data_IF_659704731186
#
_entry.id   IF_659704731186
#
_cell.length_a   1.000
_cell.length_b   1.000
_cell.length_c   1.000
_cell.angle_alpha   90.00
_cell.angle_beta   90.00
_cell.angle_gamma   90.00
#
_symmetry.space_group_name_H-M   'P 1'
#
loop_
_entity.id
_entity.type
_entity.pdbx_description
1 polymer ?
#
# COMPACT_ATOMS: atom_id res chain seq x y z
N UNK A 1 -39.70 36.59 17.36
CA UNK A 1 -40.05 35.37 17.86
C UNK A 1 -39.17 34.68 16.80
N UNK A 2 -37.32 34.80 16.14
CA UNK A 2 -36.63 34.48 16.55
C UNK A 2 -36.68 32.44 15.38
N UNK A 3 -35.56 32.15 14.75
CA UNK A 3 -34.27 32.20 14.41
C UNK A 3 -33.88 31.47 12.87
N UNK A 4 -33.27 32.45 12.11
CA UNK A 4 -32.52 32.14 11.14
C UNK A 4 -31.42 30.41 11.62
N UNK A 5 -32.68 29.37 10.97
CA UNK A 5 -31.23 28.26 10.62
C UNK A 5 -29.83 28.81 10.03
N UNK A 6 -28.52 28.71 11.42
CA UNK A 6 -27.63 28.79 10.62
C UNK A 6 -27.09 26.93 10.41
N UNK A 7 -26.20 26.87 9.56
CA UNK A 7 -25.29 26.14 8.65
C UNK A 7 -25.12 25.13 9.65
N UNK A 8 -25.47 23.65 9.33
CA UNK A 8 -25.29 22.73 10.40
C UNK A 8 -23.50 22.31 10.11
N UNK A 9 -22.94 22.00 11.55
CA UNK A 9 -21.20 22.20 11.73
C UNK A 9 -21.25 20.72 11.28
N UNK A 10 -20.37 20.58 9.97
CA UNK A 10 -19.90 19.13 9.63
C UNK A 10 -18.89 19.33 11.17
N UNK A 11 -19.70 18.35 11.87
CA UNK A 11 -19.25 17.63 13.34
C UNK A 11 -18.23 16.32 12.84
N UNK A 12 -16.92 16.80 12.76
CA UNK A 12 -15.70 15.59 12.66
C UNK A 12 -16.10 14.39 14.06
N UNK A 13 -16.88 13.71 13.39
CA UNK A 13 -16.62 12.54 14.56
C UNK A 13 -15.65 12.21 14.99
N UNK A 14 -15.31 11.41 15.84
CA UNK A 14 -13.97 12.11 16.65
C UNK A 14 -13.26 10.46 16.05
N UNK A 15 -11.86 10.73 15.42
CA UNK A 15 -11.53 9.96 14.69
C UNK A 15 -11.61 8.18 15.65
N UNK A 16 -12.37 7.44 14.82
CA UNK A 16 -12.38 6.01 15.39
C UNK A 16 -11.10 5.90 16.60
N UNK A 17 -11.52 6.05 17.59
CA UNK A 17 -10.56 5.52 18.72
C UNK A 17 -9.48 4.86 18.36
N UNK A 18 -8.15 5.07 17.13
CA UNK A 18 -6.89 4.08 17.34
C UNK A 18 -6.61 3.47 18.41
N UNK A 19 -7.12 2.16 17.30
CA UNK A 19 -6.85 1.17 18.63
C UNK A 19 -5.02 1.20 19.21
N UNK A 20 -5.34 1.34 20.74
CA UNK A 20 -3.65 1.61 21.15
C UNK A 20 -2.91 0.03 21.43
N UNK A 21 -3.09 -0.44 20.63
CA UNK A 21 -2.12 -1.57 20.21
C UNK A 21 -0.65 -1.21 19.39
N UNK A 22 0.38 -2.18 19.39
CA UNK A 22 1.79 -2.11 18.95
C UNK A 22 1.35 -2.76 17.50
N UNK A 23 1.58 -1.52 16.57
CA UNK A 23 1.67 -1.49 15.15
C UNK A 23 3.05 -1.89 14.41
N UNK A 24 3.38 -2.98 13.24
CA UNK A 24 4.44 -2.86 12.46
C UNK A 24 4.13 -2.58 11.12
N UNK A 25 4.77 -2.19 10.38
CA UNK A 25 5.27 -1.85 9.14
C UNK A 25 6.33 -2.73 8.44
N UNK A 26 5.65 -3.56 7.47
CA UNK A 26 6.94 -3.96 6.65
C UNK A 26 7.12 -3.49 5.06
N UNK A 27 7.75 -2.77 5.07
CA UNK A 27 8.04 -2.06 3.10
C UNK A 27 8.61 -3.02 2.43
N UNK A 28 7.81 -3.27 1.45
CA UNK A 28 8.18 -4.42 0.50
C UNK A 28 9.06 -3.78 -0.92
N UNK A 29 9.87 -4.19 -1.16
CA UNK A 29 11.38 -3.26 -2.44
C UNK A 29 11.15 -4.48 -3.22
N UNK A 30 12.02 -5.30 -3.42
CA UNK A 30 12.71 -6.28 -4.19
C UNK A 30 11.89 -7.89 -3.27
N UNK A 31 12.01 -8.05 -2.34
CA UNK A 31 11.34 -9.34 -1.42
C UNK A 31 9.83 -9.79 -1.87
N UNK A 32 9.25 -9.50 -2.53
CA UNK A 32 7.45 -9.37 -3.06
C UNK A 32 7.09 -11.21 -3.03
N UNK A 33 7.64 -11.47 -1.72
CA UNK A 33 7.19 -12.47 -1.17
C UNK A 33 6.57 -12.87 -0.08
N UNK A 34 5.93 -13.83 0.33
CA UNK A 34 5.30 -14.47 1.99
C UNK A 34 6.28 -15.42 2.39
N UNK A 35 6.78 -15.89 1.88
CA UNK A 35 7.92 -17.38 2.39
C UNK A 35 9.18 -16.67 2.23
N UNK A 36 9.73 -17.44 2.88
CA UNK A 36 11.01 -17.01 3.75
C UNK A 36 11.50 -15.76 3.75
N UNK A 37 11.07 -14.64 4.58
CA UNK A 37 11.04 -13.19 4.40
C UNK A 37 11.04 -13.00 6.17
N UNK A 38 12.31 -12.85 6.36
CA UNK A 38 12.66 -12.12 8.17
C UNK A 38 12.18 -10.96 8.48
N UNK A 39 11.75 -10.08 7.13
CA UNK A 39 11.01 -8.80 7.93
C UNK A 39 10.01 -9.01 8.14
N UNK A 40 9.45 -9.87 7.31
CA UNK A 40 7.86 -9.88 7.61
C UNK A 40 7.48 -10.72 8.58
N UNK A 41 8.04 -11.98 8.90
CA UNK A 41 8.18 -12.80 10.23
C UNK A 41 8.91 -12.04 11.36
N UNK A 42 9.36 -11.18 11.56
CA UNK A 42 10.40 -10.18 12.53
C UNK A 42 9.10 -9.16 12.94
N UNK A 43 7.87 -8.93 11.81
CA UNK A 43 6.88 -7.88 12.24
C UNK A 43 5.81 -8.04 12.73
N UNK A 44 5.30 -9.61 12.00
CA UNK A 44 4.42 -10.15 12.87
C UNK A 44 4.76 -11.03 14.25
N UNK A 45 5.79 -10.50 14.57
CA UNK A 45 5.97 -10.90 16.35
C UNK A 45 5.96 -9.78 16.95
N UNK A 46 4.61 -9.73 17.87
CA UNK A 46 4.68 -9.15 18.78
C UNK A 46 4.21 -7.60 18.44
N UNK A 47 3.59 -7.33 17.58
CA UNK A 47 2.26 -6.47 17.07
C UNK A 47 1.19 -7.00 16.92
N UNK A 48 0.05 -6.15 17.18
CA UNK A 48 -1.61 -6.17 16.92
C UNK A 48 -2.13 -6.06 15.06
N UNK A 49 -1.16 -5.10 15.26
CA UNK A 49 -1.22 -4.74 13.55
C UNK A 49 -0.21 -4.61 12.54
N UNK A 50 -0.28 -5.32 11.59
CA UNK A 50 0.65 -5.11 10.85
C UNK A 50 0.33 -4.23 9.48
N UNK A 51 0.93 -3.58 8.53
CA UNK A 51 0.59 -3.01 7.43
C UNK A 51 1.57 -3.05 6.10
N UNK A 52 1.36 -4.15 5.80
CA UNK A 52 2.87 -4.18 4.81
C UNK A 52 2.35 -3.20 3.34
N UNK A 53 3.30 -2.68 3.16
CA UNK A 53 3.42 -1.72 2.39
C UNK A 53 4.04 -1.62 0.93
N UNK A 54 4.45 -1.49 -0.48
CA UNK A 54 4.36 -1.41 -1.26
C UNK A 54 4.46 0.46 -1.71
N UNK A 55 5.52 0.93 -2.65
CA UNK A 55 5.46 1.84 -2.58
C UNK A 55 6.19 2.40 -4.50
N UNK A 56 4.68 2.51 -5.27
CA UNK A 56 4.83 3.17 -6.31
C UNK A 56 5.78 4.41 -7.07
N UNK A 57 7.02 3.93 -6.99
CA UNK A 57 8.00 5.43 -7.44
C UNK A 57 7.37 5.80 -9.21
N UNK A 58 6.31 6.99 -9.36
CA UNK A 58 6.26 7.58 -11.20
C UNK A 58 7.13 7.33 -11.64
N UNK A 59 8.43 8.07 -11.35
CA UNK A 59 9.54 7.92 -12.53
C UNK A 59 9.89 6.24 -13.39
N UNK A 60 9.48 5.13 -12.53
CA UNK A 60 9.72 3.94 -12.97
C UNK A 60 8.40 3.36 -13.87
N UNK A 61 6.92 4.23 -13.89
CA UNK A 61 5.80 3.82 -14.05
C UNK A 61 5.37 4.68 -15.48
N UNK A 62 5.71 6.04 -15.38
CA UNK A 62 5.04 7.09 -16.20
C UNK A 62 5.46 6.67 -17.48
N UNK A 63 4.79 6.88 -18.88
CA UNK A 63 5.01 6.49 -19.83
C UNK A 63 5.91 7.47 -19.98
N UNK A 64 7.12 7.41 -21.39
CA UNK A 64 8.19 8.39 -21.79
C UNK A 64 8.23 8.11 -22.93
N UNK A 65 7.02 9.21 -24.15
CA UNK A 65 7.03 9.16 -25.37
C UNK A 65 9.02 9.45 -26.31
N UNK A 66 9.62 9.77 -25.25
CA UNK A 66 11.01 9.73 -25.96
C UNK A 66 11.65 8.18 -26.04
N UNK A 67 11.42 7.71 -25.63
CA UNK A 67 11.73 6.03 -25.23
C UNK A 67 11.59 4.81 -26.81
N UNK A 68 12.77 4.65 -26.82
CA UNK A 68 12.67 3.70 -28.14
C UNK A 68 11.64 2.45 -27.97
N UNK A 69 11.03 2.15 -26.85
CA UNK A 69 10.11 1.19 -27.13
C UNK A 69 8.75 1.47 -25.60
N UNK A 70 7.95 1.32 -25.48
CA UNK A 70 6.68 1.48 -24.76
C UNK A 70 7.07 1.27 -23.21
N UNK A 71 7.09 2.13 -22.69
CA UNK A 71 7.19 1.72 -21.41
C UNK A 71 7.49 3.18 -20.44
N UNK A 72 8.36 3.56 -19.28
CA UNK A 72 9.03 4.17 -18.73
C UNK A 72 10.15 4.61 -19.34
N UNK A 73 11.18 5.89 -18.67
CA UNK A 73 12.43 6.03 -19.17
C UNK A 73 13.32 5.06 -18.70
N UNK A 74 13.26 4.46 -16.96
CA UNK A 74 13.69 3.08 -16.96
C UNK A 74 13.06 1.49 -16.85
N UNK A 75 12.32 1.44 -17.34
CA UNK A 75 11.43 0.22 -17.45
C UNK A 75 10.25 0.30 -18.27
N UNK A 76 10.80 -0.81 -19.30
CA UNK A 76 9.83 -1.09 -20.57
C UNK A 76 8.63 -1.65 -19.94
N UNK A 77 7.35 -1.44 -20.85
CA UNK A 77 6.38 -2.06 -20.49
C UNK A 77 6.13 -3.43 -19.91
N UNK A 78 7.19 -4.44 -20.56
CA UNK A 78 7.03 -6.10 -19.99
C UNK A 78 7.92 -6.22 -18.52
N UNK A 79 8.65 -5.37 -18.19
CA UNK A 79 8.91 -5.44 -16.69
C UNK A 79 8.02 -4.67 -15.71
N UNK A 80 7.21 -3.38 -16.25
CA UNK A 80 6.55 -3.27 -15.50
C UNK A 80 5.03 -3.93 -15.55
N UNK A 81 4.85 -4.51 -16.23
CA UNK A 81 3.64 -5.66 -16.50
C UNK A 81 4.16 -6.98 -15.18
N UNK A 82 5.36 -7.32 -15.25
CA UNK A 82 5.82 -8.42 -14.29
C UNK A 82 5.79 -8.05 -12.86
N UNK A 83 6.05 -6.67 -13.14
CA UNK A 83 5.75 -5.95 -11.13
C UNK A 83 4.61 -5.64 -10.65
N UNK A 84 2.97 -5.25 -11.52
CA UNK A 84 2.19 -5.08 -11.43
C UNK A 84 1.05 -6.87 -10.82
N UNK A 85 1.85 -7.46 -11.58
CA UNK A 85 1.36 -8.97 -11.46
C UNK A 85 1.93 -9.50 -10.30
N UNK A 86 3.08 -9.45 -10.30
CA UNK A 86 4.05 -10.15 -8.82
C UNK A 86 3.17 -9.29 -7.49
N UNK A 87 3.18 -7.61 -7.39
CA UNK A 87 2.24 -7.41 -6.75
C UNK A 87 0.97 -7.67 -6.20
N UNK A 88 0.15 -8.08 -7.30
CA UNK A 88 -0.93 -9.01 -7.23
C UNK A 88 -1.43 -10.00 -6.67
N UNK A 89 -0.43 -10.54 -6.78
CA UNK A 89 -0.24 -12.36 -6.04
C UNK A 89 0.29 -11.95 -5.09
N UNK A 90 1.32 -10.75 -4.63
CA UNK A 90 1.41 -10.73 -3.07
C UNK A 90 0.37 -10.20 -2.39
N UNK A 91 -0.16 -9.01 -2.86
CA UNK A 91 -1.79 -8.96 -2.03
C UNK A 91 -2.08 -10.10 -1.83
N UNK A 92 -2.86 -11.04 -3.19
CA UNK A 92 -3.36 -12.31 -2.97
C UNK A 92 -3.03 -12.85 -1.90
N UNK A 93 -1.63 -13.22 -1.32
CA UNK A 93 -1.00 -13.73 -0.83
C UNK A 93 -1.55 -13.58 0.78
N UNK A 94 -1.51 -12.20 0.85
CA UNK A 94 -1.22 -11.59 2.34
C UNK A 94 -2.84 -11.63 2.81
N UNK A 95 -3.64 -11.27 1.27
CA UNK A 95 -5.25 -11.84 1.82
C UNK A 95 -5.99 -12.85 2.70
N UNK A 96 -5.37 -14.03 2.17
CA UNK A 96 -5.37 -15.68 2.50
C UNK A 96 -4.78 -15.57 3.65
N UNK A 97 -3.79 -14.77 4.42
CA UNK A 97 -3.45 -14.69 5.95
C UNK A 97 -4.66 -13.51 6.62
N UNK A 98 -5.09 -12.69 6.16
CA UNK A 98 -6.21 -11.79 6.96
C UNK A 98 -5.56 -10.44 6.66
N UNK A 99 -4.65 -10.40 5.36
CA UNK A 99 -3.94 -9.03 5.81
C UNK A 99 -4.44 -8.54 4.31
N UNK A 100 -3.37 -6.95 4.18
CA UNK A 100 -3.62 -6.66 2.42
C UNK A 100 -2.40 -6.40 2.29
N UNK A 101 -1.90 -5.67 0.96
CA UNK A 101 -0.77 -5.62 0.90
C UNK A 101 -1.64 -3.17 0.34
N UNK A 102 -1.41 -2.74 1.13
CA UNK A 102 -0.98 -0.83 0.64
C UNK A 102 -0.39 -1.23 0.04
N UNK A 103 -0.61 -0.19 -1.79
CA UNK A 103 0.10 0.29 -2.57
C UNK A 103 -0.21 1.73 -2.61
N UNK A 104 0.82 2.52 -2.44
CA UNK A 104 1.10 4.26 -2.00
C UNK A 104 1.58 4.37 -3.66
#
# INVERSE_FOLDING_TARGET
RFSVCSPSSYRLNPITSMATGSGSLVWFRKGLRVHDNPALEYATKGSEFLYPVFVIDPHYMEPDPSAFSPGSSRAGVNRIRFLLESLKDLDSSLKKLGSRLLVL
#
